data_IF_359802188272
#
_entry.id   IF_359802188272
#
_cell.length_a   1.000
_cell.length_b   1.000
_cell.length_c   1.000
_cell.angle_alpha   90.00
_cell.angle_beta   90.00
_cell.angle_gamma   90.00
#
_symmetry.space_group_name_H-M   'P 1'
#
loop_
_entity.id
_entity.type
_entity.pdbx_description
1 polymer ?
#
# COMPACT_ATOMS: atom_id res chain seq x y z
N UNK A 1 4.56 -8.90 7.55
CA UNK A 1 5.09 -8.46 6.40
C UNK A 1 3.67 -7.89 4.99
N UNK A 2 3.98 -7.01 4.18
CA UNK A 2 3.22 -6.36 3.78
C UNK A 2 2.95 -7.36 2.71
N UNK A 3 1.54 -7.66 1.84
CA UNK A 3 1.18 -7.90 0.69
C UNK A 3 1.41 -7.05 -0.66
N UNK A 4 2.27 -7.14 -1.05
CA UNK A 4 2.28 -5.99 -2.35
C UNK A 4 1.79 -6.44 -3.00
N UNK A 5 1.68 -7.91 -3.63
CA UNK A 5 0.97 -8.24 -4.59
C UNK A 5 -0.85 -7.80 -4.70
N UNK A 6 -1.37 -8.22 -3.38
CA UNK A 6 -2.46 -7.49 -3.32
C UNK A 6 -2.80 -5.80 -2.82
N UNK A 7 -1.26 -4.99 -2.93
CA UNK A 7 -1.83 -3.81 -2.70
C UNK A 7 -1.50 -3.07 -4.32
N UNK A 8 -0.45 -4.01 -5.26
CA UNK A 8 -1.04 -3.11 -6.59
C UNK A 8 -2.32 -3.67 -7.32
N UNK A 9 -2.71 -4.77 -6.81
CA UNK A 9 -4.34 -5.35 -7.50
C UNK A 9 -5.03 -4.55 -6.88
N UNK A 10 -4.92 -3.57 -5.74
CA UNK A 10 -5.80 -2.93 -5.34
C UNK A 10 -5.83 -1.33 -6.16
N UNK A 11 -4.19 -0.58 -6.32
CA UNK A 11 -4.00 0.40 -6.88
C UNK A 11 -4.53 -0.03 -8.28
N UNK A 12 -4.62 -0.95 -8.77
CA UNK A 12 -5.29 -1.29 -10.42
C UNK A 12 -6.81 -1.36 -10.34
N UNK A 13 -7.28 -1.65 -9.27
CA UNK A 13 -8.94 -1.44 -8.98
C UNK A 13 -9.16 -0.44 -9.06
N UNK A 14 -8.57 0.53 -8.06
CA UNK A 14 -8.97 1.86 -7.62
C UNK A 14 -8.61 2.95 -9.23
N UNK A 15 -8.18 2.48 -10.24
CA UNK A 15 -7.91 3.02 -11.57
C UNK A 15 -6.70 3.92 -11.27
N UNK A 16 -5.84 3.88 -10.26
CA UNK A 16 -5.14 4.69 -10.06
C UNK A 16 -3.38 3.70 -10.46
N UNK A 17 -2.27 4.89 -10.53
CA UNK A 17 -1.32 4.71 -10.65
C UNK A 17 -0.08 4.47 -9.39
N UNK A 18 0.43 4.14 -9.39
CA UNK A 18 1.59 3.67 -7.92
C UNK A 18 2.30 5.65 -7.92
N UNK A 19 2.43 6.04 -8.92
CA UNK A 19 2.92 7.65 -8.69
C UNK A 19 1.37 8.45 -8.49
N UNK A 20 0.06 8.01 -8.71
CA UNK A 20 -0.77 9.02 -7.91
C UNK A 20 -0.85 7.97 -6.31
N UNK A 21 -0.63 7.23 -6.02
CA UNK A 21 -0.94 6.68 -4.55
C UNK A 21 0.38 7.56 -4.02
N UNK A 22 1.31 7.77 -4.73
CA UNK A 22 2.29 7.84 -3.93
C UNK A 22 2.11 9.38 -3.18
N UNK A 23 1.69 10.17 -4.20
CA UNK A 23 1.34 11.74 -4.10
C UNK A 23 -0.22 12.03 -3.55
N UNK A 24 -1.18 10.97 -3.14
CA UNK A 24 -2.14 11.12 -2.06
C UNK A 24 -1.42 11.10 -0.93
N UNK A 25 -0.35 9.87 -0.72
CA UNK A 25 -0.08 9.56 0.63
C UNK A 25 1.14 10.38 1.13
N UNK A 26 1.57 11.61 0.28
CA UNK A 26 2.64 12.34 0.66
C UNK A 26 4.10 11.77 0.43
N UNK A 27 4.43 11.25 -0.59
CA UNK A 27 5.75 10.76 -1.04
C UNK A 27 6.05 10.68 -2.17
N UNK A 28 7.23 10.81 -2.65
CA UNK A 28 7.71 10.58 -3.91
C UNK A 28 7.79 9.35 -4.92
N UNK A 29 7.09 9.24 -6.25
CA UNK A 29 7.22 7.62 -6.32
C UNK A 29 8.34 6.81 -6.34
N UNK A 30 9.24 7.46 -6.28
CA UNK A 30 10.67 6.63 -6.10
C UNK A 30 10.72 5.84 -4.77
N UNK A 31 10.14 6.84 -3.78
CA UNK A 31 10.05 6.31 -2.55
C UNK A 31 9.03 5.03 -2.35
N UNK A 32 7.66 5.14 -2.96
CA UNK A 32 7.03 4.73 -2.88
C UNK A 32 7.45 2.82 -3.66
N UNK A 33 7.93 2.94 -4.50
CA UNK A 33 8.63 2.09 -5.18
C UNK A 33 9.14 1.51 -4.56
N UNK A 34 10.12 2.11 -4.26
CA UNK A 34 11.19 1.42 -2.82
C UNK A 34 11.04 0.70 -1.38
N UNK A 35 9.53 1.58 -1.01
CA UNK A 35 8.75 0.71 -0.03
C UNK A 35 8.20 -0.40 -0.84
N UNK A 36 7.88 -0.34 -1.50
CA UNK A 36 6.93 -1.42 -2.18
C UNK A 36 7.74 -2.69 -2.14
N UNK A 37 8.88 -2.38 -2.84
CA UNK A 37 9.98 -3.93 -2.97
C UNK A 37 10.39 -4.25 -1.53
N UNK A 38 10.81 -3.60 -0.86
CA UNK A 38 11.04 -3.99 0.44
C UNK A 38 9.88 -4.78 1.29
N UNK A 39 9.04 -4.32 1.13
CA UNK A 39 7.45 -4.58 2.02
C UNK A 39 7.56 -3.89 3.56
N UNK A 40 8.27 -2.57 3.12
CA UNK A 40 7.99 -1.55 4.70
C UNK A 40 7.30 -0.63 4.31
N UNK A 41 6.50 -0.61 5.22
CA UNK A 41 5.55 1.07 5.05
C UNK A 41 5.42 1.19 6.62
N UNK A 42 5.50 2.08 7.15
CA UNK A 42 5.25 2.73 8.45
C UNK A 42 3.71 3.02 8.90
N UNK A 43 3.20 3.22 10.42
CA UNK A 43 1.97 2.70 10.48
C UNK A 43 1.31 4.02 9.40
N UNK A 44 1.67 5.52 9.92
CA UNK A 44 0.62 6.34 9.17
C UNK A 44 0.58 6.64 7.50
N UNK A 45 1.77 5.57 6.71
CA UNK A 45 1.34 5.65 5.70
C UNK A 45 0.58 4.35 5.47
N UNK A 46 0.91 2.94 5.90
CA UNK A 46 -0.44 2.28 6.01
C UNK A 46 -1.62 2.95 6.15
N UNK A 47 -2.09 3.44 7.08
CA UNK A 47 -3.45 4.34 7.19
C UNK A 47 -3.58 5.28 6.18
N UNK A 48 -2.76 5.41 5.65
CA UNK A 48 -3.02 6.75 4.35
C UNK A 48 -3.44 5.93 3.60
N UNK A 49 -3.06 4.67 2.64
CA UNK A 49 -3.15 3.86 1.95
C UNK A 49 -4.03 3.24 1.89
N UNK A 50 -4.56 2.41 3.56
CA UNK A 50 -5.91 2.01 3.27
C UNK A 50 -7.22 3.41 3.19
N UNK A 51 -6.93 4.30 3.24
CA UNK A 51 -8.09 5.08 3.02
C UNK A 51 -7.74 5.55 1.34
N UNK A 52 -6.62 5.73 0.97
CA UNK A 52 -7.18 6.41 -0.30
C UNK A 52 -7.10 4.66 -1.57
N UNK A 53 -6.95 3.38 -0.91
CA UNK A 53 -7.43 2.82 -1.49
C UNK A 53 -8.82 1.91 -1.70
N UNK A 54 -9.44 2.39 -0.45
CA UNK A 54 -10.75 2.11 0.08
C UNK A 54 -10.07 0.44 0.64
N UNK A 55 -9.54 -0.29 1.61
CA UNK A 55 -9.07 -1.55 1.60
C UNK A 55 -10.13 -1.19 2.90
N UNK A 56 -10.83 -3.19 2.67
CA UNK A 56 -11.67 -2.99 3.80
C UNK A 56 -11.24 -3.26 4.65
N UNK A 57 -9.87 -4.76 3.85
CA UNK A 57 -9.52 -6.45 5.13
C UNK A 57 -8.06 -5.68 4.92
N UNK A 58 -7.38 -4.53 5.98
CA UNK A 58 -6.04 -4.69 6.25
C UNK A 58 -5.28 -5.34 6.52
N UNK A 59 -5.88 -5.77 7.65
CA UNK A 59 -4.88 -7.32 8.14
C UNK A 59 -4.29 -7.97 6.70
N UNK A 60 -5.02 -8.50 5.64
CA UNK A 60 -4.72 -9.44 4.38
C UNK A 60 -3.57 -8.13 3.85
N UNK A 61 -3.85 -7.15 3.72
CA UNK A 61 -2.67 -6.08 3.12
C UNK A 61 -1.33 -6.20 4.02
N UNK A 62 -1.33 -5.59 4.94
CA UNK A 62 -0.72 -5.40 6.11
C UNK A 62 0.03 -6.42 6.99
N UNK A 63 -0.37 -7.35 7.19
CA UNK A 63 -0.29 -8.34 8.35
C UNK A 63 -0.38 -9.35 8.00
N UNK A 64 -0.02 -10.09 6.48
CA UNK A 64 -0.50 -10.86 5.50
C UNK A 64 0.69 -12.23 7.01
N UNK A 65 1.56 -11.52 7.66
CA UNK A 65 2.54 -12.91 8.13
C UNK A 65 2.08 -13.40 9.73
N UNK A 66 1.04 -12.55 10.27
CA UNK A 66 0.45 -12.71 11.37
C UNK A 66 -1.01 -13.09 11.36
N UNK A 67 -1.03 -13.67 10.16
CA UNK A 67 -2.84 -13.97 10.09
C UNK A 67 -2.62 -15.92 9.95
N UNK A 68 -2.35 -16.46 11.05
CA UNK A 68 -2.56 -17.59 11.12
C UNK A 68 -3.41 -18.41 10.29
#
# INVERSE_FOLDING_TARGET
MINVNLIRAKIVENGMTQAQVAKEIGMSEKTFCMKMKSGKFGLDEADKMIKVLNIQEPTRYFFADTVA
#
